data_IF_333828500927
#
_entry.id   IF_333828500927
#
_cell.length_a   1.000
_cell.length_b   1.000
_cell.length_c   1.000
_cell.angle_alpha   90.00
_cell.angle_beta   90.00
_cell.angle_gamma   90.00
#
_symmetry.space_group_name_H-M   'P 1'
#
loop_
_entity.id
_entity.type
_entity.pdbx_description
1 polymer ?
#
# COMPACT_ATOMS: atom_id res chain seq x y z
N UNK A 1 -19.05 0.16 -28.43
CA UNK A 1 -18.79 1.17 -27.57
C UNK A 1 -18.37 1.03 -26.43
N UNK A 2 -16.68 1.11 -26.12
CA UNK A 2 -16.25 0.45 -24.60
C UNK A 2 -16.96 1.86 -23.99
N UNK A 3 -17.35 1.39 -22.69
CA UNK A 3 -17.70 2.35 -21.76
C UNK A 3 -16.27 2.27 -20.73
N UNK A 4 -14.91 3.32 -21.06
CA UNK A 4 -14.29 2.79 -20.54
C UNK A 4 -14.69 4.15 -19.05
N UNK A 5 -14.63 2.98 -17.85
CA UNK A 5 -14.94 4.16 -16.40
C UNK A 5 -13.68 4.52 -16.05
N UNK A 6 -13.79 5.74 -16.20
CA UNK A 6 -12.54 6.98 -16.25
C UNK A 6 -12.03 6.88 -14.99
N UNK A 7 -12.46 6.55 -13.67
CA UNK A 7 -12.16 5.84 -12.05
C UNK A 7 -10.90 4.79 -12.55
N UNK A 8 -10.86 4.18 -13.35
CA UNK A 8 -9.42 3.17 -13.58
C UNK A 8 -8.25 4.06 -13.77
N UNK A 9 -8.24 5.03 -14.25
CA UNK A 9 -6.90 5.58 -14.41
C UNK A 9 -6.82 6.92 -13.25
N UNK A 10 -7.42 6.58 -12.12
CA UNK A 10 -6.80 7.63 -11.31
C UNK A 10 -6.11 6.47 -10.04
N UNK A 11 -5.06 5.75 -9.90
CA UNK A 11 -4.55 5.43 -8.47
C UNK A 11 -3.97 6.57 -8.30
N UNK A 12 -4.26 7.45 -7.33
CA UNK A 12 -3.47 8.16 -6.69
C UNK A 12 -1.97 7.57 -6.15
N UNK A 13 -0.34 7.80 -6.74
CA UNK A 13 0.36 7.55 -6.29
C UNK A 13 0.20 8.40 -4.97
N UNK A 14 -0.05 7.50 -3.89
CA UNK A 14 -0.22 8.01 -2.81
C UNK A 14 1.82 8.31 -2.47
N UNK A 15 1.97 9.32 -2.46
CA UNK A 15 3.28 9.63 -2.24
C UNK A 15 3.38 10.31 -0.82
N UNK A 16 3.65 8.96 0.38
CA UNK A 16 4.04 9.23 1.34
C UNK A 16 4.63 10.95 1.74
N UNK A 17 3.77 11.90 2.31
CA UNK A 17 4.79 12.98 2.65
C UNK A 17 6.11 12.84 3.41
N UNK A 18 7.27 12.97 2.77
CA UNK A 18 8.56 13.12 3.17
C UNK A 18 9.11 14.05 2.53
N UNK A 19 8.77 15.52 2.44
CA UNK A 19 9.32 16.81 2.05
C UNK A 19 10.53 16.63 2.55
N UNK A 20 11.45 16.89 1.97
CA UNK A 20 13.15 16.60 2.01
C UNK A 20 12.96 17.96 0.72
N UNK A 21 12.89 19.16 1.63
CA UNK A 21 13.22 20.58 0.77
C UNK A 21 14.92 20.41 0.39
N UNK A 22 15.54 20.63 -1.01
CA UNK A 22 16.48 20.95 -1.23
C UNK A 22 16.40 22.15 -2.23
N UNK A 23 16.82 23.32 -1.52
CA UNK A 23 17.22 24.90 -2.50
C UNK A 23 18.87 24.59 -1.94
N UNK A 24 19.23 24.36 -3.26
CA UNK A 24 20.95 24.95 -3.74
C UNK A 24 21.05 26.41 -2.91
N UNK A 25 22.21 26.68 -1.93
CA UNK A 25 23.26 27.69 -2.51
C UNK A 25 24.46 27.48 -1.14
N UNK A 26 25.62 28.39 -1.91
CA UNK A 26 26.97 28.49 -2.17
C UNK A 26 27.71 28.12 -0.59
N UNK A 27 28.94 27.51 -0.13
CA UNK A 27 29.95 27.60 0.35
C UNK A 27 29.88 28.63 1.35
N UNK A 28 29.79 28.26 3.07
CA UNK A 28 31.28 28.43 3.74
C UNK A 28 31.63 27.63 4.83
N UNK A 29 33.00 27.26 4.45
CA UNK A 29 33.52 25.86 5.55
C UNK A 29 33.63 26.89 6.97
N UNK A 30 33.37 25.79 8.36
CA UNK A 30 34.10 26.10 9.11
C UNK A 30 34.25 25.12 10.48
N UNK A 31 35.59 25.20 10.63
CA UNK A 31 35.79 23.95 11.85
C UNK A 31 35.16 24.61 13.18
N UNK A 32 34.44 23.14 13.93
CA UNK A 32 34.19 23.27 15.03
C UNK A 32 34.03 21.87 15.52
N UNK A 33 35.76 21.39 16.26
CA UNK A 33 35.84 21.62 17.61
C UNK A 33 34.69 20.42 18.22
N UNK A 34 35.39 19.69 18.51
CA UNK A 34 35.11 18.31 19.72
C UNK A 34 35.59 18.88 20.98
N UNK A 35 34.13 19.06 21.36
CA UNK A 35 34.21 19.41 22.71
C UNK A 35 33.68 17.75 23.06
N UNK A 36 34.53 16.97 24.02
CA UNK A 36 34.05 16.58 24.98
C UNK A 36 32.91 16.71 26.10
N UNK A 37 32.06 15.92 26.45
CA UNK A 37 31.04 16.22 27.41
C UNK A 37 29.58 16.60 27.13
N UNK A 38 28.79 16.00 26.77
CA UNK A 38 27.65 15.48 27.32
C UNK A 38 27.14 14.00 27.62
N UNK A 39 27.27 13.21 28.70
CA UNK A 39 26.42 12.00 28.65
C UNK A 39 25.02 11.94 28.20
N UNK A 40 24.49 12.01 27.05
CA UNK A 40 23.08 11.45 26.76
C UNK A 40 22.94 10.29 26.05
N UNK A 41 22.06 9.09 26.62
CA UNK A 41 22.14 8.15 25.74
C UNK A 41 21.50 8.10 24.52
N UNK A 42 22.67 8.18 23.10
CA UNK A 42 22.25 8.01 21.97
C UNK A 42 21.79 6.92 21.93
N UNK A 43 20.34 6.72 21.62
CA UNK A 43 19.92 5.68 21.01
C UNK A 43 20.11 5.02 19.67
N UNK A 44 21.13 4.40 19.53
CA UNK A 44 21.29 3.82 18.21
C UNK A 44 21.03 3.24 17.88
N UNK A 45 19.99 3.40 16.70
CA UNK A 45 18.97 2.66 16.09
C UNK A 45 19.83 1.35 15.88
N UNK A 46 19.16 0.10 15.57
CA UNK A 46 19.59 -0.94 14.72
C UNK A 46 19.78 -1.09 13.55
N UNK A 47 20.68 -0.98 12.61
CA UNK A 47 21.05 -0.85 11.13
C UNK A 47 21.17 -1.95 10.70
N UNK A 48 20.34 -2.29 9.55
CA UNK A 48 20.74 -3.71 8.44
C UNK A 48 22.27 -3.61 7.88
N UNK A 49 22.57 -4.77 8.48
CA UNK A 49 23.84 -5.10 7.79
C UNK A 49 24.02 -5.07 6.18
N UNK A 50 22.83 -4.83 5.76
CA UNK A 50 22.44 -4.85 4.31
C UNK A 50 21.97 -3.77 3.38
N UNK A 51 21.85 -2.26 4.89
CA UNK A 51 21.10 -1.07 3.73
C UNK A 51 19.83 -1.07 3.85
N UNK A 52 19.18 -2.34 4.25
CA UNK A 52 17.60 -1.82 3.72
C UNK A 52 17.01 -1.24 4.82
N UNK A 53 17.44 -0.67 6.34
CA UNK A 53 16.91 0.04 6.90
C UNK A 53 17.29 1.56 6.66
N UNK A 54 18.01 1.96 5.65
CA UNK A 54 18.53 3.35 5.33
C UNK A 54 17.94 3.97 4.47
N UNK A 55 17.58 5.32 5.54
CA UNK A 55 17.13 6.70 3.75
C UNK A 55 17.90 6.74 2.54
N UNK A 56 19.09 6.58 3.19
CA UNK A 56 19.80 6.25 1.61
C UNK A 56 20.00 4.81 0.84
N UNK A 57 18.67 4.60 -0.22
CA UNK A 57 18.39 3.53 -0.76
C UNK A 57 20.05 2.75 -1.37
N UNK A 58 20.92 1.76 -1.03
CA UNK A 58 21.64 1.25 -1.88
C UNK A 58 20.96 -0.13 -2.51
N UNK A 59 21.09 -0.87 -3.64
CA UNK A 59 20.51 -2.01 -3.55
C UNK A 59 21.52 -3.18 -2.96
N UNK A 60 20.95 -3.59 -2.35
CA UNK A 60 21.57 -4.68 -1.27
C UNK A 60 22.15 -6.25 -2.19
N UNK A 61 22.89 -6.41 -1.83
CA UNK A 61 23.01 -8.13 -3.08
C UNK A 61 21.86 -9.39 -2.93
N UNK A 62 20.87 -9.17 -2.90
CA UNK A 62 19.61 -9.71 -2.51
C UNK A 62 18.55 -9.21 -3.42
N UNK A 63 18.61 -7.83 -3.89
CA UNK A 63 17.90 -6.63 -4.99
C UNK A 63 17.97 -7.40 -6.15
N UNK A 64 16.90 -7.53 -6.81
CA UNK A 64 16.74 -7.47 -7.95
C UNK A 64 16.59 -5.60 -8.25
N UNK A 65 17.47 -5.56 -9.49
CA UNK A 65 17.53 -3.86 -9.81
C UNK A 65 16.72 -3.50 -10.85
N UNK A 66 15.63 -4.83 -11.33
CA UNK A 66 14.54 -4.13 -11.91
C UNK A 66 13.55 -3.76 -11.85
N UNK A 67 12.85 -4.57 -10.05
CA UNK A 67 11.96 -4.25 -9.61
C UNK A 67 12.14 -3.60 -8.32
N UNK A 68 13.92 -3.27 -7.54
CA UNK A 68 14.03 -3.01 -6.98
C UNK A 68 14.11 -3.29 -5.46
N UNK A 69 13.12 -4.86 -5.08
CA UNK A 69 12.38 -5.77 -3.95
C UNK A 69 13.78 -6.47 -3.81
N UNK A 70 13.77 -7.36 -2.83
CA UNK A 70 13.95 -8.51 -2.71
C UNK A 70 14.09 -9.61 -3.59
N UNK A 71 15.08 -10.21 -4.42
CA UNK A 71 14.45 -11.21 -5.50
C UNK A 71 13.50 -12.58 -4.86
N UNK A 72 12.91 -12.58 -6.25
CA UNK A 72 11.83 -13.64 -5.78
C UNK A 72 11.65 -14.39 -7.50
N UNK A 73 11.51 -15.40 -7.21
CA UNK A 73 11.59 -17.05 -7.89
C UNK A 73 13.34 -16.16 -8.48
N UNK A 74 14.26 -16.63 -8.14
CA UNK A 74 15.54 -15.80 -7.92
C UNK A 74 16.35 -16.39 -9.55
N UNK A 75 16.67 -16.25 -10.75
CA UNK A 75 17.06 -16.57 -11.78
C UNK A 75 18.11 -15.74 -12.19
N UNK A 76 19.13 -16.84 -13.29
CA UNK A 76 20.21 -16.26 -13.65
C UNK A 76 20.06 -16.65 -14.81
N UNK A 77 20.56 -15.13 -16.15
CA UNK A 77 20.61 -15.13 -17.02
C UNK A 77 21.93 -16.03 -17.63
N UNK A 78 22.06 -16.77 -19.06
CA UNK A 78 22.78 -17.54 -19.57
C UNK A 78 23.07 -16.61 -20.79
N UNK A 79 24.86 -16.39 -21.12
CA UNK A 79 25.51 -17.12 -19.86
C UNK A 79 26.30 -16.19 -18.93
N UNK A 80 25.74 -14.48 -19.00
CA UNK A 80 26.02 -13.76 -18.46
C UNK A 80 26.59 -14.29 -16.70
N UNK A 81 25.18 -15.25 -16.71
CA UNK A 81 24.85 -15.38 -14.67
C UNK A 81 24.99 -14.53 -13.89
N UNK A 82 24.40 -13.14 -14.87
CA UNK A 82 23.11 -12.45 -13.80
C UNK A 82 22.16 -12.36 -13.60
N UNK A 83 21.54 -12.07 -12.60
CA UNK A 83 20.88 -12.48 -11.32
C UNK A 83 19.69 -11.63 -11.44
N UNK A 84 18.27 -11.99 -11.33
CA UNK A 84 16.90 -11.44 -11.59
C UNK A 84 16.30 -12.19 -10.73
N UNK A 85 15.03 -11.66 -10.56
CA UNK A 85 13.67 -12.32 -10.44
C UNK A 85 13.10 -12.99 -11.99
N UNK A 86 12.55 -13.92 -11.99
CA UNK A 86 12.09 -14.50 -13.48
C UNK A 86 11.47 -14.05 -13.76
N UNK A 87 10.26 -13.21 -12.84
CA UNK A 87 9.44 -12.50 -13.70
C UNK A 87 9.70 -11.01 -14.38
N UNK A 88 10.58 -10.63 -13.74
CA UNK A 88 10.91 -9.10 -14.30
C UNK A 88 12.46 -9.80 -15.21
N UNK A 89 12.73 -10.20 -15.65
CA UNK A 89 13.94 -10.62 -16.22
C UNK A 89 13.10 -11.59 -17.55
N UNK A 90 12.35 -12.27 -17.53
CA UNK A 90 11.85 -12.59 -18.75
C UNK A 90 11.54 -11.59 -19.68
N UNK A 91 11.10 -10.19 -19.44
CA UNK A 91 10.47 -9.02 -20.57
C UNK A 91 11.08 -8.93 -21.32
N UNK A 92 12.60 -8.76 -21.08
CA UNK A 92 13.57 -8.63 -21.87
C UNK A 92 14.88 -10.27 -22.56
N UNK A 93 14.72 -9.52 -23.90
CA UNK A 93 15.74 -10.67 -24.63
C UNK A 93 17.73 -10.42 -24.64
N UNK A 94 17.81 -9.30 -23.83
CA UNK A 94 19.12 -9.18 -23.79
C UNK A 94 19.06 -8.45 -22.56
N UNK A 95 20.48 -8.66 -21.74
CA UNK A 95 20.81 -8.66 -20.15
C UNK A 95 20.84 -7.14 -19.84
N UNK A 96 19.62 -6.95 -18.90
CA UNK A 96 19.59 -5.30 -18.55
C UNK A 96 21.28 -5.04 -18.31
N UNK A 97 21.82 -5.70 -17.37
CA UNK A 97 23.66 -5.47 -16.73
C UNK A 97 24.38 -5.06 -17.68
N UNK A 98 24.64 -6.01 -18.99
CA UNK A 98 25.82 -6.25 -19.49
C UNK A 98 25.59 -5.86 -21.32
N UNK A 99 24.10 -5.93 -21.75
CA UNK A 99 23.74 -5.85 -23.05
C UNK A 99 23.89 -7.57 -23.34
N UNK A 100 24.32 -8.48 -23.25
CA UNK A 100 24.62 -10.05 -23.70
C UNK A 100 22.99 -10.66 -23.85
N UNK A 101 22.83 -11.14 -25.30
CA UNK A 101 21.60 -11.86 -25.23
C UNK A 101 21.76 -12.93 -24.24
N UNK A 102 20.50 -12.97 -23.77
CA UNK A 102 19.76 -14.46 -23.24
C UNK A 102 19.42 -15.65 -24.14
N UNK A 103 20.15 -16.20 -24.11
CA UNK A 103 19.80 -17.75 -24.43
C UNK A 103 18.52 -18.45 -23.65
N UNK A 104 19.12 -18.68 -22.44
CA UNK A 104 18.20 -19.16 -21.04
C UNK A 104 18.43 -18.56 -20.06
N UNK A 105 17.45 -18.22 -19.45
CA UNK A 105 16.51 -18.30 -17.90
C UNK A 105 16.81 -19.34 -17.48
N UNK A 106 17.98 -19.55 -15.83
CA UNK A 106 18.01 -20.82 -15.15
C UNK A 106 17.06 -20.37 -13.82
N UNK A 107 16.60 -21.38 -12.97
CA UNK A 107 16.41 -21.10 -11.62
C UNK A 107 17.53 -21.06 -10.90
N UNK A 108 17.79 -20.12 -9.73
CA UNK A 108 18.80 -20.70 -9.15
C UNK A 108 18.09 -20.45 -7.50
N UNK A 109 18.08 -21.77 -7.30
CA UNK A 109 17.74 -22.52 -6.13
C UNK A 109 17.99 -21.77 -4.80
N UNK A 110 19.56 -21.41 -5.09
CA UNK A 110 20.41 -21.54 -3.76
C UNK A 110 20.56 -20.03 -3.40
N UNK A 111 20.15 -19.12 -4.11
CA UNK A 111 19.95 -18.04 -3.94
C UNK A 111 18.68 -17.50 -3.21
N UNK A 112 17.31 -18.23 -3.78
CA UNK A 112 16.64 -17.87 -3.63
C UNK A 112 16.63 -18.29 -2.10
N UNK A 113 16.89 -19.42 -1.84
CA UNK A 113 16.99 -20.20 -0.20
C UNK A 113 18.02 -19.20 0.34
N UNK A 114 18.50 -18.43 0.16
CA UNK A 114 18.76 -17.25 0.65
C UNK A 114 18.62 -16.06 1.09
N UNK A 115 17.55 -15.63 0.09
CA UNK A 115 16.47 -14.75 0.17
C UNK A 115 15.38 -15.22 1.07
N UNK A 116 15.28 -15.95 0.78
CA UNK A 116 13.98 -16.92 1.92
C UNK A 116 14.54 -16.52 3.42
N UNK A 117 15.51 -17.24 4.10
CA UNK A 117 16.16 -17.28 4.60
C UNK A 117 16.41 -15.65 5.74
N UNK A 118 17.01 -15.02 4.52
CA UNK A 118 16.74 -13.73 5.10
C UNK A 118 15.43 -12.88 5.35
N UNK A 119 14.49 -13.10 4.85
CA UNK A 119 13.33 -12.94 5.27
C UNK A 119 12.95 -13.38 6.02
N UNK A 120 12.99 -15.34 6.40
CA UNK A 120 12.59 -15.49 7.68
C UNK A 120 13.84 -14.85 9.02
N UNK A 121 15.22 -14.57 8.90
CA UNK A 121 15.53 -13.66 9.66
C UNK A 121 15.28 -12.55 10.51
N UNK A 122 14.30 -11.71 9.54
CA UNK A 122 13.56 -10.61 9.99
C UNK A 122 12.69 -11.03 10.51
N UNK A 123 12.39 -11.74 10.92
CA UNK A 123 10.97 -12.05 11.59
C UNK A 123 11.37 -12.42 13.11
N UNK A 124 12.70 -12.86 13.41
CA UNK A 124 13.03 -13.56 14.97
C UNK A 124 13.66 -12.58 15.73
N UNK A 125 12.93 -11.17 16.51
CA UNK A 125 13.05 -10.97 17.36
C UNK A 125 11.96 -10.43 18.36
N UNK A 126 11.04 -11.55 18.79
CA UNK A 126 10.69 -11.88 20.31
C UNK A 126 11.55 -12.20 21.06
N UNK A 127 12.30 -11.22 21.78
CA UNK A 127 12.82 -11.34 22.73
C UNK A 127 11.89 -12.23 24.22
N UNK A 128 11.91 -13.84 23.87
CA UNK A 128 11.27 -13.80 24.97
C UNK A 128 11.10 -13.47 26.31
N UNK A 129 10.36 -12.54 27.24
CA UNK A 129 10.71 -12.50 28.46
C UNK A 129 11.13 -13.97 29.20
N UNK A 130 12.17 -13.73 29.34
CA UNK A 130 12.91 -14.34 30.53
C UNK A 130 12.74 -13.69 31.74
N UNK A 131 11.95 -14.31 32.36
CA UNK A 131 11.54 -14.15 33.75
C UNK A 131 13.17 -14.56 34.52
N UNK A 132 13.76 -14.23 34.74
CA UNK A 132 15.42 -14.11 35.42
C UNK A 132 15.11 -14.92 36.73
N UNK A 133 14.61 -15.98 36.74
CA UNK A 133 14.90 -16.62 37.83
C UNK A 133 16.21 -17.52 37.58
N UNK A 134 17.51 -17.51 38.43
CA UNK A 134 18.96 -18.06 38.30
C UNK A 134 19.02 -19.21 38.95
N UNK A 135 19.39 -20.34 37.88
CA UNK A 135 20.43 -21.20 38.47
C UNK A 135 21.49 -21.87 37.02
N UNK A 136 22.84 -21.76 37.60
CA UNK A 136 23.97 -22.17 36.35
C UNK A 136 24.04 -23.36 36.04
N UNK A 137 24.24 -23.58 34.96
CA UNK A 137 24.83 -24.93 34.70
C UNK A 137 24.71 -25.34 33.07
N UNK A 138 25.90 -25.35 32.21
CA UNK A 138 26.59 -26.18 30.92
C UNK A 138 26.39 -26.11 29.98
N UNK A 139 27.86 -25.51 29.61
CA UNK A 139 27.85 -25.78 27.62
C UNK A 139 27.01 -24.72 26.46
N UNK A 140 27.41 -23.27 26.73
CA UNK A 140 27.29 -22.59 26.23
C UNK A 140 28.17 -22.29 24.68
N UNK A 141 27.50 -22.88 23.79
CA UNK A 141 27.71 -22.66 22.16
C UNK A 141 27.41 -21.23 22.26
N UNK A 142 28.22 -20.44 22.45
CA UNK A 142 28.47 -19.17 21.89
C UNK A 142 28.84 -18.63 20.83
N UNK A 143 27.62 -18.18 19.79
CA UNK A 143 28.06 -17.56 19.17
C UNK A 143 27.38 -17.84 17.40
N UNK A 144 25.85 -17.13 17.15
CA UNK A 144 26.14 -15.84 16.32
C UNK A 144 24.65 -14.95 16.65
N UNK A 145 25.01 -14.15 17.38
CA UNK A 145 24.40 -12.82 18.09
C UNK A 145 23.98 -12.42 16.58
N UNK A 146 23.22 -12.31 15.76
CA UNK A 146 22.32 -11.48 14.42
C UNK A 146 21.68 -10.50 15.24
N UNK A 147 22.96 -9.49 15.03
CA UNK A 147 22.19 -8.05 15.94
C UNK A 147 20.87 -7.84 15.02
N UNK A 148 20.65 -6.78 16.29
CA UNK A 148 19.00 -6.69 16.18
C UNK A 148 18.93 -5.95 14.61
N UNK A 149 17.83 -6.40 14.03
CA UNK A 149 17.59 -5.55 13.09
C UNK A 149 15.79 -5.09 13.06
N UNK A 150 16.61 -3.49 12.51
CA UNK A 150 15.50 -2.22 12.89
C UNK A 150 14.20 -2.87 11.95
N UNK A 151 12.89 -2.27 12.65
CA UNK A 151 11.86 -2.52 11.73
C UNK A 151 10.94 -4.25 12.21
N UNK A 152 9.90 -3.98 12.74
CA UNK A 152 9.03 -5.22 12.59
C UNK A 152 8.98 -6.01 10.89
N UNK A 153 8.94 -7.36 11.49
CA UNK A 153 8.75 -8.05 10.40
C UNK A 153 7.63 -7.73 9.30
N UNK A 154 6.74 -7.50 9.91
CA UNK A 154 5.64 -6.82 8.90
C UNK A 154 5.57 -5.69 8.26
N UNK A 155 6.36 -4.71 8.71
CA UNK A 155 6.77 -3.37 7.92
C UNK A 155 7.73 -3.63 6.63
N UNK A 156 8.54 -4.66 6.86
CA UNK A 156 9.63 -4.91 6.04
C UNK A 156 9.02 -5.66 4.39
N UNK A 157 8.02 -6.74 5.02
CA UNK A 157 7.24 -7.15 3.98
C UNK A 157 6.41 -6.25 3.19
N UNK A 158 6.13 -5.68 3.81
CA UNK A 158 5.28 -4.27 3.05
C UNK A 158 5.76 -3.68 1.94
N UNK A 159 6.45 -2.84 2.63
CA UNK A 159 7.78 -2.07 1.86
C UNK A 159 8.59 -3.19 0.78
N UNK A 160 9.08 -4.19 0.71
CA UNK A 160 9.40 -5.00 -0.30
C UNK A 160 8.39 -5.29 -1.23
N UNK A 161 6.83 -5.37 -0.76
CA UNK A 161 5.73 -5.74 -1.77
C UNK A 161 5.54 -4.66 -2.52
N UNK A 162 5.51 -3.63 -1.92
CA UNK A 162 5.21 -1.98 -2.41
C UNK A 162 6.53 -1.63 -3.77
N UNK A 163 7.96 -1.83 -3.32
CA UNK A 163 8.84 -1.97 -4.27
C UNK A 163 8.48 -2.95 -5.24
N UNK A 164 8.31 -4.29 -5.11
CA UNK A 164 7.87 -5.23 -6.14
C UNK A 164 6.93 -4.77 -6.96
N UNK A 165 5.56 -4.14 -6.51
CA UNK A 165 4.11 -3.85 -7.47
C UNK A 165 4.74 -2.89 -8.30
N UNK A 166 5.60 -1.65 -7.68
CA UNK A 166 5.81 -0.31 -8.48
C UNK A 166 6.94 -1.00 -9.70
N UNK A 167 7.47 -1.88 -9.46
CA UNK A 167 8.73 -2.52 -10.49
C UNK A 167 7.84 -3.54 -11.90
N UNK A 168 6.53 -3.60 -11.18
CA UNK A 168 5.37 -4.09 -12.12
C UNK A 168 5.39 -5.96 -11.85
N UNK A 169 6.46 -6.41 -10.86
CA UNK A 169 6.60 -8.07 -10.22
C UNK A 169 5.11 -8.22 -9.33
N UNK A 170 4.32 -8.37 -9.45
CA UNK A 170 3.01 -8.25 -8.68
C UNK A 170 2.90 -10.02 -8.24
N UNK A 171 3.63 -10.90 -8.60
CA UNK A 171 3.78 -11.83 -8.18
C UNK A 171 4.77 -12.12 -6.67
N UNK A 172 6.19 -11.09 -6.69
CA UNK A 172 6.56 -11.08 -5.70
C UNK A 172 6.16 -10.22 -4.66
N UNK A 173 5.33 -9.55 -5.16
CA UNK A 173 4.43 -8.70 -4.55
C UNK A 173 3.50 -9.43 -3.35
N UNK A 174 2.54 -10.21 -4.01
CA UNK A 174 1.31 -10.61 -3.31
C UNK A 174 2.38 -11.70 -2.56
N UNK A 175 3.35 -12.52 -2.76
CA UNK A 175 4.37 -13.55 -2.31
C UNK A 175 4.60 -12.72 -0.40
N UNK A 176 5.35 -11.49 -0.54
CA UNK A 176 5.40 -10.89 1.07
C UNK A 176 4.12 -10.48 1.26
N UNK A 177 3.47 -10.18 1.14
CA UNK A 177 1.90 -9.50 1.11
C UNK A 177 1.11 -11.08 1.95
N UNK A 178 1.47 -11.95 1.23
CA UNK A 178 0.47 -13.12 2.04
C UNK A 178 1.71 -13.82 3.16
N UNK A 179 2.63 -13.62 3.08
CA UNK A 179 3.85 -13.86 4.50
C UNK A 179 3.02 -13.07 5.56
N UNK A 180 3.16 -11.30 5.16
CA UNK A 180 2.69 -10.11 6.32
C UNK A 180 1.31 -11.06 7.01
N UNK A 181 0.64 -11.33 5.86
CA UNK A 181 -1.15 -11.50 6.34
C UNK A 181 -1.02 -12.68 7.50
N UNK A 182 -0.37 -13.33 6.89
CA UNK A 182 -0.45 -15.00 7.97
C UNK A 182 0.51 -14.60 9.01
N UNK A 183 1.43 -14.14 9.31
CA UNK A 183 2.00 -13.48 10.62
C UNK A 183 0.98 -12.62 10.93
N UNK A 184 0.30 -11.62 10.66
CA UNK A 184 -0.27 -10.98 11.73
C UNK A 184 -1.50 -12.04 11.83
N UNK A 185 -2.38 -13.22 11.10
CA UNK A 185 -3.47 -13.98 11.58
C UNK A 185 -2.84 -14.21 12.71
N UNK A 186 -1.42 -15.00 12.46
CA UNK A 186 -0.90 -15.92 13.48
C UNK A 186 -0.91 -15.51 14.89
N UNK A 187 -0.68 -13.83 14.93
CA UNK A 187 -0.51 -13.17 16.20
C UNK A 187 -2.09 -12.73 16.37
N UNK A 188 -3.16 -12.68 15.52
CA UNK A 188 -4.24 -12.57 15.98
C UNK A 188 -4.67 -13.81 16.62
N UNK A 189 -4.48 -15.13 16.21
CA UNK A 189 -4.48 -16.59 17.28
C UNK A 189 -4.12 -16.21 18.73
N UNK A 190 -2.77 -15.91 18.40
CA UNK A 190 -2.39 -15.91 20.39
C UNK A 190 -2.01 -15.41 21.26
N UNK A 191 -2.53 -13.68 20.37
CA UNK A 191 -2.73 -12.72 21.00
C UNK A 191 -4.24 -12.11 21.20
N UNK A 192 -5.54 -12.76 20.72
CA UNK A 192 -6.40 -12.35 20.74
C UNK A 192 -6.86 -10.60 19.56
N UNK A 193 -8.02 -10.55 19.50
CA UNK A 193 -8.42 -9.40 18.49
C UNK A 193 -8.21 -7.77 19.17
N UNK A 194 -6.77 -7.52 18.65
CA UNK A 194 -6.01 -6.29 18.83
C UNK A 194 -6.45 -5.76 17.86
N UNK A 195 -6.86 -4.57 18.14
CA UNK A 195 -7.31 -3.28 17.47
C UNK A 195 -6.54 -3.11 16.07
N UNK A 196 -5.38 -2.86 16.57
CA UNK A 196 -4.42 -2.42 15.71
C UNK A 196 -3.80 -3.64 14.82
N UNK A 197 -3.76 -4.96 15.10
CA UNK A 197 -3.69 -6.22 14.29
C UNK A 197 -4.53 -6.09 13.56
N UNK A 198 -5.68 -5.62 13.99
CA UNK A 198 -7.04 -6.07 12.42
C UNK A 198 -6.92 -5.04 11.99
N UNK A 199 -6.24 -3.86 12.26
CA UNK A 199 -6.24 -2.82 11.11
C UNK A 199 -5.21 -2.94 9.83
N UNK A 200 -3.90 -3.13 10.52
CA UNK A 200 -3.01 -3.99 9.80
C UNK A 200 -3.66 -5.28 8.93
N UNK A 201 -3.80 -6.29 9.32
CA UNK A 201 -3.86 -7.04 8.37
C UNK A 201 -5.71 -6.92 7.34
N UNK A 202 -6.20 -5.70 7.99
CA UNK A 202 -7.16 -5.22 7.03
C UNK A 202 -6.36 -4.59 5.64
N UNK A 203 -5.43 -3.70 6.39
CA UNK A 203 -4.63 -3.28 5.25
C UNK A 203 -3.95 -4.01 3.98
N UNK A 204 -3.23 -4.81 4.52
CA UNK A 204 -2.50 -6.33 4.17
C UNK A 204 -3.40 -6.63 2.80
N UNK A 205 -4.86 -7.43 3.41
CA UNK A 205 -5.62 -7.93 3.01
C UNK A 205 -6.02 -6.95 1.54
N UNK A 206 -6.30 -5.19 1.77
CA UNK A 206 -6.52 -4.55 0.68
C UNK A 206 -5.34 -4.58 -0.18
N UNK A 207 -3.84 -4.22 -0.32
CA UNK A 207 -2.98 -4.66 -0.65
C UNK A 207 -2.90 -5.86 -2.24
N UNK A 208 -3.26 -7.32 -1.12
CA UNK A 208 -3.55 -8.38 -1.76
C UNK A 208 -5.17 -8.55 -2.81
N UNK A 209 -5.74 -7.56 -2.80
CA UNK A 209 -6.93 -7.38 -3.28
C UNK A 209 -6.44 -6.45 -4.27
N UNK A 210 -5.27 -5.39 -4.77
CA UNK A 210 -4.95 -4.92 -5.11
C UNK A 210 -3.88 -6.06 -6.21
N UNK A 211 -3.18 -6.69 -6.04
CA UNK A 211 -2.24 -7.53 -6.54
C UNK A 211 -2.99 -8.90 -7.64
N UNK A 212 -4.12 -8.95 -6.65
CA UNK A 212 -5.05 -10.52 -7.68
C UNK A 212 -6.05 -9.45 -8.65
N UNK A 213 -6.23 -7.90 -8.52
CA UNK A 213 -6.53 -7.32 -9.45
C UNK A 213 -5.86 -6.94 -10.57
N UNK A 214 -4.59 -6.61 -10.31
CA UNK A 214 -3.62 -6.24 -11.26
C UNK A 214 -3.37 -7.38 -12.19
N UNK A 215 -3.43 -9.17 -11.77
CA UNK A 215 -3.16 -10.06 -12.19
C UNK A 215 -4.41 -10.65 -12.90
N UNK A 216 -5.63 -9.67 -12.46
CA UNK A 216 -6.71 -10.17 -13.35
C UNK A 216 -7.33 -11.40 -13.07
N UNK A 217 -7.25 -11.51 -11.50
CA UNK A 217 -7.59 -12.60 -10.78
C UNK A 217 -9.01 -11.83 -9.84
N UNK A 218 -9.97 -11.59 -10.35
CA UNK A 218 -10.89 -11.42 -10.01
C UNK A 218 -11.85 -11.64 -8.43
N UNK A 219 -11.95 -12.83 -8.77
CA UNK A 219 -12.56 -13.84 -7.81
C UNK A 219 -11.91 -13.24 -6.15
N UNK A 220 -10.18 -13.96 -6.75
CA UNK A 220 -9.55 -13.61 -4.80
C UNK A 220 -9.44 -12.33 -4.98
N UNK A 221 -9.65 -11.17 -5.96
CA UNK A 221 -9.43 -9.88 -5.50
C UNK A 221 -11.06 -9.10 -4.87
N UNK A 222 -12.09 -9.67 -4.67
CA UNK A 222 -13.33 -9.68 -4.64
C UNK A 222 -13.05 -10.17 -3.17
N UNK A 223 -12.86 -10.92 -2.68
CA UNK A 223 -12.65 -11.86 -1.28
C UNK A 223 -11.34 -11.01 -0.54
N UNK A 224 -10.31 -11.06 -0.70
CA UNK A 224 -9.56 -10.37 -0.18
C UNK A 224 -9.90 -8.55 0.20
N UNK A 225 -10.77 -7.85 -0.75
CA UNK A 225 -11.36 -6.97 -0.22
C UNK A 225 -12.63 -6.64 0.78
N UNK A 226 -13.54 -8.20 0.44
CA UNK A 226 -14.38 -8.08 1.45
C UNK A 226 -13.58 -8.86 2.78
N UNK A 227 -12.72 -9.69 2.88
CA UNK A 227 -12.45 -10.18 4.57
C UNK A 227 -11.52 -8.50 4.96
N UNK A 228 -10.88 -7.49 4.14
CA UNK A 228 -10.59 -6.41 4.09
C UNK A 228 -11.51 -5.83 5.14
N UNK A 229 -12.85 -5.34 4.16
CA UNK A 229 -14.14 -4.57 5.07
C UNK A 229 -14.59 -5.24 6.28
N UNK A 230 -14.53 -6.41 6.47
CA UNK A 230 -15.44 -7.06 7.82
C UNK A 230 -14.81 -6.91 8.60
N UNK A 231 -13.14 -7.37 8.31
CA UNK A 231 -12.38 -6.99 9.61
C UNK A 231 -12.51 -5.63 10.22
N UNK A 232 -12.30 -4.29 9.03
CA UNK A 232 -12.44 -3.27 9.41
C UNK A 232 -13.42 -2.62 9.96
N UNK A 233 -14.60 -3.26 9.69
CA UNK A 233 -15.73 -2.66 10.27
C UNK A 233 -16.29 -3.33 11.27
N UNK A 234 -15.49 -4.11 12.48
CA UNK A 234 -15.74 -4.48 13.58
C UNK A 234 -14.60 -3.56 14.37
N UNK A 235 -13.76 -2.84 13.87
CA UNK A 235 -13.05 -1.58 14.66
C UNK A 235 -14.18 -0.51 15.33
N UNK A 236 -13.90 0.47 15.90
CA UNK A 236 -14.59 1.66 16.37
C UNK A 236 -13.84 2.64 15.00
N UNK A 237 -15.12 3.29 14.66
CA UNK A 237 -14.63 4.64 13.12
C UNK A 237 -14.25 5.46 13.60
N UNK A 238 -13.40 5.49 14.91
CA UNK A 238 -12.43 7.04 15.53
C UNK A 238 -11.18 7.21 14.80
N UNK A 239 -10.39 6.55 13.98
CA UNK A 239 -9.76 6.79 13.29
C UNK A 239 -10.39 6.91 11.78
N UNK A 240 -9.51 8.35 11.01
CA UNK A 240 -9.50 8.67 10.05
C UNK A 240 -8.45 7.47 8.75
N UNK A 241 -7.66 7.12 9.33
CA UNK A 241 -7.25 5.84 8.01
C UNK A 241 -8.20 4.95 8.17
N UNK A 242 -8.78 4.48 9.47
CA UNK A 242 -9.50 3.27 9.43
C UNK A 242 -10.64 3.40 8.27
N UNK A 243 -11.14 4.85 8.72
CA UNK A 243 -12.41 5.01 8.06
C UNK A 243 -12.22 4.66 6.12
N UNK A 244 -10.94 5.51 5.82
CA UNK A 244 -10.44 5.77 4.60
C UNK A 244 -10.37 4.08 3.72
N UNK A 245 -9.25 3.78 4.25
CA UNK A 245 -9.40 1.91 3.96
C UNK A 245 -10.16 1.02 4.10
N UNK A 246 -11.61 1.19 4.97
CA UNK A 246 -12.65 0.47 4.90
C UNK A 246 -13.26 1.11 4.01
N UNK A 247 -13.26 2.03 3.42
CA UNK A 247 -14.51 2.72 2.15
C UNK A 247 -14.07 2.57 0.81
N UNK A 248 -12.49 2.93 1.11
CA UNK A 248 -11.83 1.99 -0.35
C UNK A 248 -11.89 0.24 -0.23
N UNK A 249 -11.87 -0.36 0.11
CA UNK A 249 -11.94 -2.09 0.16
C UNK A 249 -13.37 -2.15 -0.51
N UNK A 250 -15.01 -1.67 0.19
CA UNK A 250 -15.63 -1.52 -0.28
C UNK A 250 -16.05 -1.06 -1.48
N UNK A 251 -15.20 0.19 -1.82
CA UNK A 251 -15.78 0.61 -3.51
C UNK A 251 -14.68 0.30 -3.99
N UNK A 252 -13.45 -0.71 -3.87
CA UNK A 252 -13.01 -1.76 -5.04
C UNK A 252 -13.74 -2.94 -5.55
N UNK A 253 -14.15 -3.54 -4.27
CA UNK A 253 -15.59 -4.29 -4.48
C UNK A 253 -16.73 -4.20 -5.49
N UNK A 254 -17.03 -2.54 -5.39
CA UNK A 254 -18.30 -1.72 -6.09
C UNK A 254 -17.77 -2.27 -7.78
N UNK A 255 -16.17 -1.72 -7.33
CA UNK A 255 -16.38 -1.34 -8.88
C UNK A 255 -15.92 -2.57 -9.60
N UNK A 256 -15.20 -3.59 -9.27
CA UNK A 256 -15.41 -5.02 -9.93
C UNK A 256 -16.77 -5.61 -10.07
N UNK A 257 -18.21 -4.88 -8.98
CA UNK A 257 -19.06 -5.82 -9.26
C UNK A 257 -19.51 -4.83 -10.99
N UNK A 258 -19.31 -3.23 -10.56
CA UNK A 258 -19.87 -2.33 -11.73
C UNK A 258 -19.28 -3.21 -13.12
N UNK A 259 -17.88 -3.37 -13.14
CA UNK A 259 -17.18 -3.93 -14.40
C UNK A 259 -17.60 -5.14 -14.79
N UNK A 260 -18.50 -6.60 -13.90
CA UNK A 260 -19.14 -7.29 -14.42
C UNK A 260 -20.34 -7.41 -14.55
N UNK A 261 -20.68 -5.80 -15.12
CA UNK A 261 -22.32 -6.18 -14.99
C UNK A 261 -23.22 -6.43 -14.04
N UNK A 262 -23.15 -6.72 -13.08
CA UNK A 262 -23.73 -6.86 -11.55
C UNK A 262 -24.27 -5.49 -10.89
N UNK A 263 -24.78 -4.35 -11.22
CA UNK A 263 -24.74 -2.83 -10.64
C UNK A 263 -25.42 -2.56 -9.26
N UNK A 264 -26.63 -3.70 -9.19
CA UNK A 264 -27.02 -3.74 -8.18
C UNK A 264 -26.65 -4.58 -7.04
N UNK A 265 -25.11 -5.06 -7.01
CA UNK A 265 -24.29 -5.50 -6.00
C UNK A 265 -23.52 -3.97 -5.91
N UNK A 266 -22.94 -3.29 -7.18
CA UNK A 266 -21.88 -2.50 -7.12
C UNK A 266 -22.57 -1.51 -6.36
N UNK A 267 -23.72 -1.15 -6.57
CA UNK A 267 -24.81 -0.30 -5.68
C UNK A 267 -24.60 -0.41 -4.37
N UNK A 268 -24.87 -1.53 -3.77
CA UNK A 268 -25.21 -2.04 -2.32
C UNK A 268 -23.71 -1.27 -1.83
N UNK A 269 -22.60 -1.76 -2.40
CA UNK A 269 -21.06 -1.93 -2.03
C UNK A 269 -20.53 -0.24 -2.02
N UNK A 270 -21.26 0.54 -3.18
CA UNK A 270 -21.31 2.16 -3.12
C UNK A 270 -21.87 2.52 -2.11
N UNK A 271 -23.07 2.39 -1.29
CA UNK A 271 -23.71 2.96 -0.72
C UNK A 271 -23.06 2.26 0.93
N UNK A 272 -22.89 1.30 1.09
CA UNK A 272 -21.62 1.10 2.57
C UNK A 272 -20.81 1.78 2.74
N UNK A 273 -19.94 2.45 1.11
CA UNK A 273 -18.98 2.51 1.46
C UNK A 273 -19.24 4.54 1.84
N UNK A 274 -20.47 4.96 1.07
CA UNK A 274 -20.97 6.57 1.28
C UNK A 274 -20.94 6.63 2.93
N UNK A 275 -22.16 5.54 3.78
CA UNK A 275 -22.28 5.23 4.66
C UNK A 275 -21.26 5.62 5.61
N UNK A 276 -20.73 4.58 5.59
CA UNK A 276 -19.70 4.71 6.42
C UNK A 276 -18.44 6.23 6.88
N UNK A 277 -18.35 6.72 5.51
CA UNK A 277 -17.75 8.29 4.95
C UNK A 277 -18.86 9.53 5.92
N UNK A 278 -20.22 9.39 5.47
CA UNK A 278 -21.47 10.13 6.32
C UNK A 278 -21.01 9.98 7.94
N UNK A 279 -21.33 8.69 8.33
CA UNK A 279 -21.04 8.71 10.06
C UNK A 279 -19.96 9.27 10.43
N UNK A 280 -18.85 8.90 9.37
CA UNK A 280 -17.66 9.43 9.76
C UNK A 280 -17.49 11.06 9.86
N UNK A 281 -18.07 12.07 9.10
CA UNK A 281 -18.28 12.99 8.70
C UNK A 281 -19.17 13.95 10.05
N UNK A 282 -20.24 12.98 10.61
CA UNK A 282 -20.97 13.55 11.45
C UNK A 282 -20.46 13.40 12.68
N UNK A 283 -19.46 12.38 12.98
CA UNK A 283 -18.76 12.56 14.14
C UNK A 283 -17.91 13.45 14.28
N UNK A 284 -16.70 14.14 13.49
CA UNK A 284 -15.72 14.72 13.22
C UNK A 284 -15.65 15.40 12.31
N UNK A 285 -17.08 16.87 11.73
CA UNK A 285 -17.36 17.59 11.50
C UNK A 285 -16.31 18.40 10.68
N UNK A 286 -15.98 18.94 9.59
CA UNK A 286 -14.65 19.72 9.65
C UNK A 286 -13.11 18.89 9.00
N UNK A 287 -13.24 18.27 8.80
CA UNK A 287 -12.01 17.04 8.08
C UNK A 287 -12.21 17.51 6.46
N UNK A 288 -11.09 18.62 5.84
CA UNK A 288 -11.13 18.72 4.35
C UNK A 288 -10.91 17.74 3.83
N UNK A 289 -9.85 16.16 4.03
CA UNK A 289 -9.79 15.20 3.26
C UNK A 289 -11.29 14.16 3.66
N UNK A 290 -11.85 14.35 4.42
CA UNK A 290 -13.23 13.50 4.20
C UNK A 290 -14.32 14.32 3.45
N UNK A 291 -14.19 15.44 3.44
CA UNK A 291 -15.17 16.14 2.69
C UNK A 291 -15.36 15.71 1.20
N UNK A 292 -13.38 15.85 1.29
CA UNK A 292 -13.55 15.74 -0.88
C UNK A 292 -13.45 13.68 -1.05
N UNK A 293 -13.32 12.53 0.07
CA UNK A 293 -13.92 11.56 -0.10
C UNK A 293 -14.92 11.08 0.23
N UNK A 294 -15.64 11.95 0.78
CA UNK A 294 -17.82 11.71 0.48
C UNK A 294 -18.19 12.56 -0.29
N UNK A 295 -17.73 13.39 -1.63
CA UNK A 295 -18.07 13.72 -2.62
C UNK A 295 -17.56 12.30 -3.94
N UNK A 296 -16.54 12.12 -3.54
CA UNK A 296 -16.09 10.90 -4.57
C UNK A 296 -16.87 9.60 -4.06
N UNK A 297 -17.49 9.28 -3.01
CA UNK A 297 -18.50 8.04 -2.69
C UNK A 297 -20.21 8.37 -3.39
N UNK A 298 -20.19 9.50 -3.14
CA UNK A 298 -21.64 10.41 -3.37
C UNK A 298 -21.55 10.53 -5.26
N UNK A 299 -20.43 10.86 -5.72
CA UNK A 299 -20.33 10.06 -7.14
C UNK A 299 -20.65 9.04 -7.78
N UNK A 300 -20.19 7.87 -6.90
CA UNK A 300 -19.91 6.56 -7.40
C UNK A 300 -21.68 5.85 -7.07
N UNK A 301 -22.32 6.52 -6.57
CA UNK A 301 -23.60 6.04 -5.63
C UNK A 301 -24.07 6.55 -7.07
N UNK A 302 -24.14 7.63 -7.18
CA UNK A 302 -24.72 8.85 -8.82
C UNK A 302 -24.18 7.67 -9.86
N UNK A 303 -23.39 7.44 -10.08
CA UNK A 303 -22.71 6.93 -11.59
C UNK A 303 -22.98 5.42 -11.78
N UNK A 304 -23.79 4.50 -10.41
CA UNK A 304 -24.09 3.60 -10.34
C UNK A 304 -25.91 3.63 -10.73
N UNK A 305 -26.02 4.58 -10.01
CA UNK A 305 -27.82 4.80 -10.30
C UNK A 305 -28.14 5.18 -11.47
N UNK A 306 -27.43 6.19 -12.29
CA UNK A 306 -27.70 6.56 -13.22
C UNK A 306 -27.84 5.31 -14.40
N UNK A 307 -26.50 4.29 -14.27
CA UNK A 307 -26.25 3.11 -15.43
C UNK A 307 -27.60 2.04 -14.85
N UNK A 308 -28.74 1.96 -13.66
CA UNK A 308 -29.90 1.78 -13.13
C UNK A 308 -30.84 2.50 -13.97
N UNK A 309 -30.35 3.48 -14.84
CA UNK A 309 -32.08 4.23 -15.52
C UNK A 309 -32.72 5.32 -13.83
N UNK A 310 -31.34 5.51 -12.64
CA UNK A 310 -32.46 6.25 -12.10
C UNK A 310 -31.69 7.46 -11.81
N UNK A 311 -32.00 8.50 -13.18
CA UNK A 311 -31.48 9.74 -13.40
C UNK A 311 -31.57 10.62 -12.45
N UNK A 312 -32.61 10.99 -12.06
CA UNK A 312 -33.15 12.19 -11.13
C UNK A 312 -32.28 11.67 -9.50
N UNK A 313 -32.42 10.66 -9.02
CA UNK A 313 -30.88 9.98 -8.09
C UNK A 313 -29.83 10.41 -8.43
N UNK A 314 -29.61 10.17 -9.55
CA UNK A 314 -27.53 10.07 -10.21
C UNK A 314 -27.41 11.76 -10.28
N UNK A 315 -28.17 12.11 -10.37
CA UNK A 315 -28.36 14.29 -10.42
C UNK A 315 -28.02 15.21 -9.41
N UNK A 316 -29.12 14.52 -8.62
CA UNK A 316 -29.48 15.05 -6.73
C UNK A 316 -28.07 14.57 -6.05
N UNK A 317 -28.02 13.45 -6.62
CA UNK A 317 -26.50 13.05 -5.63
C UNK A 317 -25.22 13.48 -6.26
N UNK A 318 -25.15 13.79 -7.62
CA UNK A 318 -23.69 14.77 -8.35
C UNK A 318 -23.82 16.00 -7.68
N UNK A 319 -24.92 16.68 -7.85
CA UNK A 319 -25.39 18.19 -7.03
C UNK A 319 -24.67 18.50 -5.42
N UNK A 320 -25.53 17.10 -5.19
CA UNK A 320 -24.83 17.31 -3.74
C UNK A 320 -23.65 17.40 -3.05
N UNK A 321 -22.70 16.35 -3.93
CA UNK A 321 -21.13 16.56 -4.30
C UNK A 321 -20.61 18.10 -4.60
N UNK A 322 -20.91 18.61 -5.63
CA UNK A 322 -20.20 19.43 -6.12
C UNK A 322 -20.84 20.88 -5.11
N UNK A 323 -22.05 20.80 -4.21
CA UNK A 323 -22.57 21.71 -3.25
C UNK A 323 -21.48 21.55 -2.18
N UNK A 324 -21.05 20.20 -1.73
CA UNK A 324 -20.30 19.82 -0.73
C UNK A 324 -18.87 20.68 -1.06
N UNK A 325 -18.50 20.08 -2.20
CA UNK A 325 -16.98 20.55 -2.77
C UNK A 325 -16.37 22.02 -2.67
N UNK A 326 -17.68 22.52 -3.40
CA UNK A 326 -17.43 24.53 -3.90
C UNK A 326 -17.60 25.19 -2.39
N UNK A 327 -18.77 24.49 -0.97
CA UNK A 327 -18.52 24.99 0.34
C UNK A 327 -17.25 24.64 1.38
N UNK A 328 -16.39 23.82 0.39
CA UNK A 328 -15.14 23.25 1.13
C UNK A 328 -14.06 24.68 1.14
N UNK A 329 -13.77 25.38 2.17
CA UNK A 329 -12.67 26.19 2.28
C UNK A 329 -11.20 25.27 2.80
N UNK A 330 -10.09 25.50 2.20
CA UNK A 330 -8.90 24.88 2.48
C UNK A 330 -7.80 25.88 2.23
N UNK A 331 -7.12 25.36 3.07
CA UNK A 331 -5.95 26.31 3.47
C UNK A 331 -4.66 26.29 2.28
N UNK A 332 -4.01 27.30 2.48
CA UNK A 332 -2.88 27.75 1.22
C UNK A 332 -1.96 25.98 1.42
N UNK A 333 -1.68 25.21 2.56
CA UNK A 333 -0.90 24.50 3.03
C UNK A 333 -1.20 22.97 2.22
N UNK A 334 -2.39 23.40 1.97
CA UNK A 334 -3.31 21.88 1.49
C UNK A 334 -3.54 21.92 -0.07
N UNK A 335 -2.68 22.21 -1.08
CA UNK A 335 -2.16 22.55 -2.35
C UNK A 335 -2.72 20.74 -2.74
N UNK A 336 -1.95 20.01 -2.48
CA UNK A 336 -2.18 18.63 -3.13
C UNK A 336 -3.85 18.43 -2.26
N UNK A 337 -4.29 18.39 -1.36
CA UNK A 337 -6.38 18.37 -1.81
C UNK A 337 -6.87 19.36 -2.61
N UNK A 338 -6.20 20.38 -2.44
CA UNK A 338 -6.96 21.38 -3.73
C UNK A 338 -6.82 20.81 -4.64
N UNK A 339 -5.73 20.13 -5.24
CA UNK A 339 -5.96 19.92 -6.83
C UNK A 339 -6.86 18.24 -6.96
N UNK A 340 -7.17 17.51 -5.85
CA UNK A 340 -7.99 16.39 -5.95
C UNK A 340 -9.10 17.23 -5.87
N UNK A 341 -9.55 18.44 -5.15
CA UNK A 341 -11.05 18.81 -5.37
C UNK A 341 -11.02 19.18 -6.43
N UNK A 342 -10.41 20.29 -7.31
CA UNK A 342 -10.71 20.50 -8.23
C UNK A 342 -10.87 19.50 -9.58
N UNK A 343 -10.03 18.52 -9.43
CA UNK A 343 -10.01 17.33 -10.25
C UNK A 343 -11.45 16.43 -10.41
N UNK A 344 -11.61 16.43 -8.76
CA UNK A 344 -13.07 16.13 -8.61
C UNK A 344 -14.78 16.86 -8.73
N UNK A 345 -14.14 17.95 -9.00
CA UNK A 345 -15.19 19.12 -9.26
C UNK A 345 -15.55 19.26 -10.84
N UNK A 346 -14.27 18.91 -11.74
CA UNK A 346 -14.45 19.23 -12.87
C UNK A 346 -15.22 18.13 -13.24
N UNK A 347 -15.05 16.92 -12.74
CA UNK A 347 -15.38 15.48 -13.13
C UNK A 347 -16.90 15.24 -13.04
N UNK A 348 -17.31 16.22 -12.17
CA UNK A 348 -19.19 16.17 -11.36
C UNK A 348 -19.36 16.92 -12.34
N UNK A 349 -18.77 18.15 -12.73
CA UNK A 349 -19.18 19.26 -13.56
C UNK A 349 -19.63 18.61 -15.04
N UNK A 350 -18.96 17.55 -15.29
CA UNK A 350 -19.02 16.99 -16.47
C UNK A 350 -20.54 15.75 -16.80
N UNK A 351 -20.44 15.50 -15.69
CA UNK A 351 -21.62 14.19 -15.27
C UNK A 351 -22.86 15.13 -15.54
N UNK A 352 -22.98 16.49 -15.41
CA UNK A 352 -24.09 17.45 -15.34
C UNK A 352 -24.69 17.88 -16.45
N UNK A 353 -23.69 18.25 -17.14
CA UNK A 353 -23.21 19.34 -18.38
C UNK A 353 -23.38 17.71 -19.40
N UNK A 354 -22.86 16.77 -19.71
CA UNK A 354 -23.90 15.73 -20.74
C UNK A 354 -24.86 15.11 -20.46
N UNK A 355 -25.62 15.64 -19.49
CA UNK A 355 -27.06 15.24 -19.45
C UNK A 355 -27.80 16.19 -20.23
N UNK A 356 -27.83 17.74 -19.65
CA UNK A 356 -28.31 18.62 -20.97
C UNK A 356 -28.03 18.66 -22.23
N UNK A 357 -27.04 17.88 -23.03
CA UNK A 357 -27.03 17.73 -24.35
C UNK A 357 -27.67 16.74 -25.08
N UNK A 358 -28.43 15.98 -24.50
CA UNK A 358 -28.67 14.33 -24.52
C UNK A 358 -30.49 14.76 -24.51
N UNK A 359 -31.06 15.69 -24.00
CA UNK A 359 -32.25 16.63 -23.42
C UNK A 359 -32.65 17.55 -24.51
N UNK A 360 -31.77 17.85 -25.61
CA UNK A 360 -32.27 18.93 -26.47
C UNK A 360 -32.46 17.80 -28.18
#
# INVERSE_FOLDING_TARGET
MSSTCPFSNSSPVGVCPMKFDNKTDEKVGSRYKIDEHSKDSATIFPKCPFGYDSHTFKLGPLSCMLCRSLLYESSKCVPCSHKFCKTCISRFKDCPLCGADIEKIEPDNDLQTTVDRFIDGHARIKRSQLSSDFEEGGHEQKNVIYGDVSMERGAFLVQQAMMAFHGKNIESAKSRLEICAQDIREQLQTQGNIPELCSQLGAVLGMLGDCCRAMRNTEYAVKYYEESAELLSMLPATDLELVHTLSVSLNKVGDLKYYDGDLESARTYYTRALDVRRDAISEKPNVSSQIVDFAVSLAKVADVDRSLGNEDAAVKAFLEAIERLESLKLNSSEFVLEQRRLSVLQFLHNQIADNHSSSS
#
